data_IF_452876957886
#
_entry.id   IF_452876957886
#
_cell.length_a   1.000
_cell.length_b   1.000
_cell.length_c   1.000
_cell.angle_alpha   90.00
_cell.angle_beta   90.00
_cell.angle_gamma   90.00
#
_symmetry.space_group_name_H-M   'P 1'
#
loop_
_entity.id
_entity.type
_entity.pdbx_description
1 polymer ?
#
# COMPACT_ATOMS: atom_id res chain seq x y z
N UNK A 1 20.30 -55.79 -44.42
CA UNK A 1 20.08 -54.44 -44.48
C UNK A 1 19.11 -53.88 -44.50
N UNK A 2 18.41 -52.75 -43.90
CA UNK A 2 19.32 -52.24 -42.94
C UNK A 2 17.81 -51.80 -41.84
N UNK A 3 18.21 -51.80 -40.45
CA UNK A 3 17.19 -51.05 -39.51
C UNK A 3 17.54 -49.38 -39.72
N UNK A 4 16.30 -48.40 -39.58
CA UNK A 4 16.18 -47.89 -38.32
C UNK A 4 15.51 -47.24 -37.69
N UNK A 5 16.02 -47.36 -36.95
CA UNK A 5 15.57 -46.34 -35.72
C UNK A 5 15.55 -44.63 -35.72
N UNK A 6 14.93 -44.39 -35.32
CA UNK A 6 14.21 -42.81 -35.75
C UNK A 6 13.44 -42.43 -34.79
N UNK A 7 14.07 -42.13 -32.95
CA UNK A 7 14.02 -41.09 -32.20
C UNK A 7 13.88 -40.29 -32.32
N UNK A 8 12.21 -39.93 -33.11
CA UNK A 8 12.12 -38.29 -32.41
C UNK A 8 11.90 -37.90 -31.29
N UNK A 9 13.17 -36.62 -30.90
CA UNK A 9 13.58 -36.86 -29.06
C UNK A 9 11.66 -35.97 -29.22
N UNK A 10 11.33 -36.27 -27.70
CA UNK A 10 10.68 -34.79 -26.96
C UNK A 10 11.14 -33.72 -27.17
N UNK A 11 10.70 -33.03 -27.91
CA UNK A 11 10.97 -31.91 -27.80
C UNK A 11 10.39 -31.24 -25.96
N UNK A 12 10.88 -31.02 -25.55
CA UNK A 12 10.55 -30.55 -24.00
C UNK A 12 10.08 -29.34 -24.25
N UNK A 13 8.86 -29.02 -23.82
CA UNK A 13 8.34 -27.66 -23.57
C UNK A 13 9.11 -26.55 -23.04
N UNK A 14 9.47 -25.59 -24.51
CA UNK A 14 10.33 -24.22 -24.28
C UNK A 14 9.59 -23.57 -23.00
N UNK A 15 10.23 -23.48 -22.06
CA UNK A 15 9.55 -23.20 -20.60
C UNK A 15 9.30 -21.37 -21.38
N UNK A 16 7.97 -21.41 -21.17
CA UNK A 16 7.83 -19.38 -21.61
C UNK A 16 7.74 -18.75 -20.44
N UNK A 17 9.48 -18.13 -20.67
CA UNK A 17 9.66 -17.12 -19.30
C UNK A 17 8.21 -16.39 -19.07
N UNK A 18 7.72 -15.60 -17.61
CA UNK A 18 6.83 -15.09 -17.60
C UNK A 18 7.54 -13.84 -17.89
N UNK A 19 6.93 -12.42 -18.67
CA UNK A 19 7.29 -10.82 -19.23
C UNK A 19 8.06 -10.47 -17.54
N UNK A 20 8.93 -9.40 -17.67
CA UNK A 20 9.91 -8.97 -16.77
C UNK A 20 8.62 -7.30 -16.37
N UNK A 21 9.10 -7.12 -15.17
CA UNK A 21 8.57 -5.81 -14.97
C UNK A 21 8.73 -4.63 -15.72
N UNK A 22 7.99 -3.66 -16.17
CA UNK A 22 8.17 -2.32 -16.62
C UNK A 22 9.27 -1.62 -15.96
N UNK A 23 10.31 -0.70 -16.92
CA UNK A 23 10.88 0.38 -15.74
C UNK A 23 10.14 2.12 -15.50
N UNK A 24 9.33 1.97 -16.49
CA UNK A 24 8.35 3.43 -16.81
C UNK A 24 7.02 3.21 -16.43
N UNK A 25 6.23 3.95 -15.70
CA UNK A 25 4.85 4.36 -15.51
C UNK A 25 4.06 3.95 -16.76
N UNK A 26 3.94 4.29 -17.47
CA UNK A 26 3.30 4.00 -19.02
C UNK A 26 3.20 2.87 -19.71
N UNK A 27 4.34 2.30 -19.51
CA UNK A 27 4.77 0.71 -19.35
C UNK A 27 4.25 -0.20 -18.45
N UNK A 28 4.76 0.36 -17.57
CA UNK A 28 3.93 -0.41 -16.55
C UNK A 28 2.61 -1.67 -16.23
N UNK A 29 1.22 -0.87 -16.19
CA UNK A 29 0.16 -1.61 -16.69
C UNK A 29 -0.31 -2.39 -17.74
N UNK A 30 0.30 -2.24 -19.15
CA UNK A 30 0.73 -2.98 -20.39
C UNK A 30 1.39 -4.44 -20.02
N UNK A 31 2.41 -3.95 -19.23
CA UNK A 31 3.08 -4.75 -18.66
C UNK A 31 2.70 -5.44 -17.80
N UNK A 32 1.57 -5.69 -16.72
CA UNK A 32 0.92 -6.19 -16.05
C UNK A 32 -0.43 -7.07 -16.95
N UNK A 33 -1.06 -6.54 -18.03
CA UNK A 33 -1.97 -6.83 -19.15
C UNK A 33 -1.35 -8.02 -19.28
N UNK A 34 0.44 -7.99 -20.17
CA UNK A 34 0.82 -9.04 -20.65
C UNK A 34 0.79 -10.32 -19.68
N UNK A 35 1.13 -10.12 -18.55
CA UNK A 35 0.90 -11.34 -17.34
C UNK A 35 0.80 -11.85 -16.83
N UNK A 36 -0.99 -11.22 -17.44
CA UNK A 36 -1.82 -12.09 -17.17
C UNK A 36 -2.38 -12.95 -18.70
N UNK A 37 -2.32 -12.20 -19.40
CA UNK A 37 -1.75 -12.90 -21.16
C UNK A 37 -1.17 -14.07 -21.50
N UNK A 38 0.18 -14.00 -20.28
CA UNK A 38 1.19 -15.45 -20.43
C UNK A 38 0.60 -16.17 -19.42
N UNK A 39 -0.30 -15.87 -18.12
CA UNK A 39 -0.60 -16.65 -17.18
C UNK A 39 -2.05 -17.51 -17.82
N UNK A 40 -2.84 -16.74 -18.49
CA UNK A 40 -4.05 -17.32 -19.49
C UNK A 40 -5.19 -17.06 -18.99
N UNK A 41 -5.17 -16.34 -17.69
CA UNK A 41 -6.13 -16.82 -16.93
C UNK A 41 -7.32 -15.13 -16.97
N UNK A 42 -8.52 -15.20 -17.09
CA UNK A 42 -9.66 -14.62 -16.75
C UNK A 42 -9.54 -14.01 -15.20
N UNK A 43 -9.90 -13.02 -15.68
CA UNK A 43 -10.22 -11.90 -14.29
C UNK A 43 -11.10 -12.56 -12.90
N UNK A 44 -12.01 -13.80 -13.28
CA UNK A 44 -12.46 -14.31 -12.46
C UNK A 44 -11.90 -15.43 -12.09
N UNK A 45 -10.88 -15.61 -12.63
CA UNK A 45 -10.22 -16.84 -12.01
C UNK A 45 -8.90 -16.14 -10.96
N UNK A 46 -8.26 -15.04 -11.58
CA UNK A 46 -7.15 -14.49 -10.67
C UNK A 46 -8.42 -14.29 -9.26
N UNK A 47 -9.54 -13.47 -9.20
CA UNK A 47 -9.97 -13.00 -7.65
C UNK A 47 -10.35 -14.53 -7.45
N UNK A 48 -10.69 -15.68 -8.29
CA UNK A 48 -10.76 -16.96 -7.20
C UNK A 48 -9.34 -17.43 -6.59
N UNK A 49 -8.27 -17.56 -6.75
CA UNK A 49 -6.70 -18.00 -6.73
C UNK A 49 -6.51 -16.90 -6.14
N UNK A 50 -6.42 -15.72 -6.01
CA UNK A 50 -6.74 -14.32 -4.42
C UNK A 50 -6.99 -14.74 -3.66
N UNK A 51 -8.16 -15.16 -3.16
CA UNK A 51 -9.11 -15.75 -2.52
C UNK A 51 -8.71 -16.68 -1.91
N UNK A 52 -8.06 -17.81 -2.86
CA UNK A 52 -7.38 -19.30 -2.16
C UNK A 52 -6.07 -18.65 -1.11
N UNK A 53 -5.81 -17.94 -1.67
CA UNK A 53 -4.31 -17.30 -0.84
C UNK A 53 -4.67 -16.13 0.36
N UNK A 54 -6.08 -16.21 0.47
CA UNK A 54 -6.20 -15.27 1.61
C UNK A 54 -6.53 -13.88 1.09
N UNK A 55 -6.00 -13.13 -0.01
CA UNK A 55 -6.25 -11.98 -0.83
C UNK A 55 -7.39 -11.79 -1.00
N UNK A 56 -7.90 -10.45 -1.39
CA UNK A 56 -9.13 -9.63 -1.89
C UNK A 56 -8.47 -9.27 -3.36
N UNK A 57 -8.72 -9.98 -4.27
CA UNK A 57 -8.67 -8.84 -5.83
C UNK A 57 -10.26 -9.19 -6.49
N UNK A 58 -11.13 -8.18 -6.18
CA UNK A 58 -12.23 -8.31 -6.68
C UNK A 58 -12.29 -8.39 -8.31
N UNK A 59 -12.78 -8.64 -9.48
CA UNK A 59 -12.52 -8.83 -10.67
C UNK A 59 -13.28 -7.47 -11.45
N UNK A 60 -13.89 -6.78 -10.48
CA UNK A 60 -13.79 -5.26 -10.84
C UNK A 60 -12.81 -4.05 -10.47
N UNK A 61 -12.13 -4.84 -9.82
CA UNK A 61 -10.72 -4.01 -9.37
C UNK A 61 -10.04 -4.24 -9.99
N UNK A 62 -10.13 -5.63 -10.58
CA UNK A 62 -8.92 -5.55 -11.52
C UNK A 62 -9.24 -4.95 -12.98
N UNK A 63 -10.27 -5.30 -13.30
CA UNK A 63 -10.94 -4.77 -14.99
C UNK A 63 -10.86 -3.35 -14.72
N UNK A 64 -10.51 -2.17 -13.63
CA UNK A 64 -10.76 -0.78 -13.40
C UNK A 64 -9.37 -0.40 -13.16
N UNK A 65 -8.63 -1.12 -12.60
CA UNK A 65 -7.18 -0.94 -12.24
C UNK A 65 -5.94 -0.96 -13.33
N UNK A 66 -6.14 -2.41 -14.20
CA UNK A 66 -5.90 -2.31 -15.57
C UNK A 66 -6.57 -1.55 -16.61
N UNK A 67 -7.15 -0.54 -16.26
CA UNK A 67 -8.03 -0.02 -17.26
C UNK A 67 -7.52 1.47 -17.35
N UNK A 68 -6.76 1.86 -16.61
CA UNK A 68 -5.76 2.96 -16.10
C UNK A 68 -4.42 3.06 -16.93
N UNK A 69 -3.63 4.63 -16.94
CA UNK A 69 -2.71 4.65 -17.16
C UNK A 69 -2.47 4.99 -16.05
N UNK A 70 -2.38 4.98 -14.70
CA UNK A 70 -2.07 5.12 -13.34
C UNK A 70 -0.99 4.06 -13.16
N UNK A 71 0.03 4.25 -11.92
CA UNK A 71 0.37 3.17 -11.13
C UNK A 71 0.00 2.32 -10.37
N UNK A 72 -0.35 1.20 -10.67
CA UNK A 72 -1.27 0.12 -9.56
C UNK A 72 -0.70 0.19 -7.98
N UNK A 73 -1.15 -0.04 -7.34
CA UNK A 73 -0.66 -0.12 -5.51
C UNK A 73 -0.09 -1.29 -5.50
N UNK A 74 0.79 -0.90 -4.33
CA UNK A 74 2.00 -2.23 -4.11
C UNK A 74 0.76 -3.35 -3.89
N UNK A 75 -0.11 -3.98 -3.02
CA UNK A 75 -1.09 -4.85 -1.82
C UNK A 75 -1.84 -5.07 -3.79
N UNK A 76 -1.85 -4.54 -4.39
CA UNK A 76 -2.48 -5.09 -5.57
C UNK A 76 -1.23 -5.86 -7.35
N UNK A 77 -0.45 -4.98 -6.75
CA UNK A 77 0.96 -5.68 -7.59
C UNK A 77 0.83 -7.21 -7.42
N UNK A 78 1.32 -7.10 -5.96
CA UNK A 78 1.65 -8.26 -4.75
C UNK A 78 0.62 -9.50 -4.94
N UNK A 79 -0.90 -9.02 -4.80
CA UNK A 79 -1.76 -9.81 -5.08
C UNK A 79 -1.64 -10.60 -6.31
N UNK A 80 -1.91 -9.59 -7.17
CA UNK A 80 -2.26 -9.85 -8.92
C UNK A 80 -1.11 -10.59 -9.34
N UNK A 81 -0.13 -10.49 -8.95
CA UNK A 81 1.05 -11.24 -9.81
C UNK A 81 1.45 -12.77 -8.78
N UNK A 82 1.01 -12.63 -7.72
CA UNK A 82 0.78 -14.04 -7.24
C UNK A 82 -0.25 -14.67 -7.72
N UNK A 83 -1.62 -14.13 -7.98
CA UNK A 83 -2.37 -14.98 -8.57
C UNK A 83 -2.69 -15.35 -9.93
N UNK A 84 -1.34 -14.71 -10.48
CA UNK A 84 -1.02 -15.16 -12.13
C UNK A 84 0.00 -16.01 -11.98
N UNK A 85 0.51 -16.65 -10.82
CA UNK A 85 1.36 -17.92 -10.31
C UNK A 85 2.79 -17.57 -10.23
N UNK A 86 3.32 -16.37 -10.04
CA UNK A 86 5.22 -16.03 -9.91
C UNK A 86 5.32 -16.34 -8.71
N UNK A 87 6.86 -16.78 -8.54
CA UNK A 87 7.32 -17.13 -7.84
C UNK A 87 7.48 -15.83 -7.28
N UNK A 88 7.76 -15.96 -5.14
CA UNK A 88 8.20 -15.02 -4.44
C UNK A 88 9.42 -14.06 -5.31
N UNK A 89 10.13 -14.54 -5.67
CA UNK A 89 11.33 -13.41 -5.94
C UNK A 89 11.04 -12.64 -7.31
N UNK A 90 10.04 -13.77 -7.83
CA UNK A 90 9.47 -12.34 -9.43
C UNK A 90 8.47 -11.58 -8.94
N UNK A 91 7.76 -11.94 -8.25
CA UNK A 91 6.61 -11.21 -7.44
C UNK A 91 7.39 -9.84 -6.68
N UNK A 92 8.38 -10.26 -6.25
CA UNK A 92 9.10 -9.06 -5.52
C UNK A 92 10.10 -8.13 -6.19
N UNK A 93 10.79 -8.98 -7.59
CA UNK A 93 10.99 -7.72 -9.06
C UNK A 93 10.21 -7.05 -9.11
N UNK A 94 8.44 -7.20 -9.28
CA UNK A 94 7.23 -6.38 -10.24
C UNK A 94 7.25 -5.29 -8.58
N UNK A 95 6.61 -6.13 -7.27
CA UNK A 95 7.21 -4.91 -6.68
C UNK A 95 7.87 -3.69 -6.23
N UNK A 96 9.40 -4.08 -6.24
CA UNK A 96 10.52 -3.31 -6.57
C UNK A 96 10.46 -2.50 -8.08
N UNK A 97 10.22 -2.71 -9.14
CA UNK A 97 10.11 -2.03 -9.90
C UNK A 97 8.71 -1.46 -9.69
N UNK A 98 7.93 -1.65 -9.69
CA UNK A 98 6.65 -0.41 -8.99
C UNK A 98 7.36 0.43 -7.91
N UNK A 99 7.99 0.24 -6.97
CA UNK A 99 8.64 1.05 -6.23
C UNK A 99 9.36 1.95 -6.68
N UNK A 100 10.12 1.88 -7.77
CA UNK A 100 11.19 2.47 -8.00
C UNK A 100 10.59 3.41 -9.53
N UNK A 101 9.40 3.19 -9.94
CA UNK A 101 8.56 3.57 -10.36
C UNK A 101 8.00 5.09 -10.06
N UNK A 102 7.52 4.59 -8.81
CA UNK A 102 6.83 5.70 -8.14
C UNK A 102 8.24 6.65 -7.33
N UNK A 103 9.11 6.11 -7.45
CA UNK A 103 10.20 7.25 -6.75
C UNK A 103 11.13 8.12 -7.68
N UNK A 104 10.43 8.07 -9.21
CA UNK A 104 11.27 8.76 -10.70
C UNK A 104 12.65 7.99 -10.87
N UNK A 105 12.87 7.37 -10.24
CA UNK A 105 14.43 6.30 -10.37
C UNK A 105 14.14 5.67 -11.61
N UNK A 106 14.54 6.56 -12.97
CA UNK A 106 14.40 5.79 -14.19
C UNK A 106 16.06 4.71 -13.94
N UNK A 107 15.88 3.66 -14.88
CA UNK A 107 17.00 2.37 -14.77
C UNK A 107 18.50 3.29 -15.33
N UNK A 108 19.02 4.01 -14.86
CA UNK A 108 20.62 4.13 -15.80
C UNK A 108 20.77 3.40 -16.37
N UNK A 109 20.95 3.49 -17.82
CA UNK A 109 21.20 2.96 -18.74
C UNK A 109 22.75 2.84 -18.65
N UNK A 110 23.56 1.56 -18.66
CA UNK A 110 24.66 0.98 -18.58
C UNK A 110 25.14 1.28 -20.29
N UNK A 111 25.90 2.15 -20.01
CA UNK A 111 26.80 2.92 -20.85
C UNK A 111 28.08 2.58 -20.81
N UNK A 112 28.95 0.85 -20.44
CA UNK A 112 29.79 0.90 -20.06
C UNK A 112 31.21 1.40 -20.68
N UNK A 113 31.55 1.01 -19.56
CA UNK A 113 33.78 1.25 -19.89
C UNK A 113 34.43 0.83 -18.35
N UNK A 114 35.35 -0.40 -19.03
CA UNK A 114 35.90 -1.10 -18.05
C UNK A 114 37.24 -0.23 -16.66
N UNK A 115 37.17 -0.44 -15.82
CA UNK A 115 38.34 -0.15 -14.85
C UNK A 115 38.36 -1.44 -14.28
N UNK A 116 39.24 -2.58 -14.35
CA UNK A 116 39.78 -3.25 -13.51
C UNK A 116 39.67 -3.00 -12.15
N UNK A 117 39.42 -3.10 -10.92
CA UNK A 117 40.07 -3.00 -9.40
C UNK A 117 39.22 -4.52 -8.88
N UNK A 118 40.73 -5.49 -8.71
CA UNK A 118 40.45 -6.40 -7.89
C UNK A 118 40.27 -5.93 -6.39
N UNK A 119 39.18 -6.25 -5.94
CA UNK A 119 39.55 -6.50 -3.99
C UNK A 119 38.27 -7.73 -3.67
N UNK A 120 39.33 -8.26 -3.52
CA UNK A 120 38.70 -9.61 -2.26
C UNK A 120 37.75 -9.51 -1.24
N UNK A 121 36.50 -9.95 -1.60
CA UNK A 121 35.68 -10.34 -0.09
C UNK A 121 35.17 -11.74 -0.15
N UNK A 122 35.84 -12.65 1.28
CA UNK A 122 35.40 -13.71 1.50
C UNK A 122 33.93 -13.94 1.25
N UNK A 123 33.02 -15.11 1.09
CA UNK A 123 31.93 -15.76 1.44
C UNK A 123 31.65 -15.79 2.80
N UNK A 124 31.10 -15.66 3.57
CA UNK A 124 30.61 -16.54 5.08
C UNK A 124 28.93 -16.19 4.90
N UNK A 125 28.42 -16.59 4.78
CA UNK A 125 26.65 -16.57 4.35
C UNK A 125 26.28 -17.46 6.09
N UNK A 126 26.15 -16.23 7.25
CA UNK A 126 25.26 -16.67 8.16
C UNK A 126 23.85 -17.05 8.13
N UNK A 127 23.12 -18.05 7.28
CA UNK A 127 21.99 -18.39 7.32
C UNK A 127 21.56 -18.99 8.67
N UNK A 128 20.62 -18.00 9.16
CA UNK A 128 19.97 -18.45 10.57
C UNK A 128 18.92 -19.33 10.36
N UNK A 129 18.33 -20.34 10.93
CA UNK A 129 17.33 -21.46 10.52
C UNK A 129 16.41 -20.06 11.07
N UNK A 130 15.09 -20.28 10.86
CA UNK A 130 13.88 -20.00 11.03
C UNK A 130 13.43 -20.60 11.34
N UNK A 131 12.75 -21.25 12.90
CA UNK A 131 12.24 -22.89 13.53
C UNK A 131 11.00 -22.24 13.99
N UNK A 132 9.72 -22.39 12.72
CA UNK A 132 8.56 -22.12 13.37
C UNK A 132 7.86 -22.91 14.13
N UNK A 133 7.79 -22.90 15.48
CA UNK A 133 6.90 -23.92 16.35
C UNK A 133 6.09 -23.22 16.23
N UNK A 134 4.29 -23.69 15.73
CA UNK A 134 3.21 -23.68 15.99
C UNK A 134 3.20 -23.78 17.19
N UNK A 135 1.68 -23.41 18.09
CA UNK A 135 1.02 -23.95 19.31
C UNK A 135 0.07 -24.38 18.34
N UNK A 136 -0.64 -25.78 18.45
CA UNK A 136 -2.04 -26.65 18.20
C UNK A 136 -2.79 -25.59 19.33
N UNK A 137 -3.70 -25.53 19.26
CA UNK A 137 -5.10 -25.27 20.50
C UNK A 137 -6.27 -26.07 20.15
N UNK A 138 -6.20 -27.22 20.85
CA UNK A 138 -7.55 -28.07 20.75
C UNK A 138 -8.21 -27.11 21.81
N UNK A 139 -9.51 -27.03 21.09
CA UNK A 139 -10.99 -26.97 22.19
C UNK A 139 -12.01 -27.22 22.00
N UNK A 140 -12.33 -28.57 22.55
CA UNK A 140 -13.45 -29.03 22.43
C UNK A 140 -14.43 -29.10 22.98
N UNK A 141 -16.05 -28.10 22.00
CA UNK A 141 -17.57 -28.29 22.92
C UNK A 141 -18.23 -29.30 22.20
N UNK A 142 -19.08 -30.10 23.03
CA UNK A 142 -20.21 -30.95 22.02
C UNK A 142 -21.18 -30.36 22.98
N UNK A 143 -22.44 -30.26 21.76
CA UNK A 143 -23.54 -30.44 21.95
C UNK A 143 -24.39 -29.15 22.80
N UNK A 144 -26.13 -29.28 22.39
CA UNK A 144 -26.67 -29.45 21.62
C UNK A 144 -28.74 -28.79 21.97
N UNK A 145 -28.71 -28.36 20.89
CA UNK A 145 -30.01 -28.49 19.71
C UNK A 145 -31.08 -27.54 19.88
N UNK A 146 -31.82 -27.20 18.82
CA UNK A 146 -33.31 -27.69 18.63
C UNK A 146 -33.35 -26.76 17.67
N UNK A 147 -34.23 -27.53 16.40
CA UNK A 147 -34.71 -26.94 15.32
C UNK A 147 -36.09 -26.41 15.68
N UNK A 148 -35.99 -25.43 14.87
CA UNK A 148 -37.51 -25.12 14.22
C UNK A 148 -37.40 -24.31 12.79
N UNK A 149 -37.92 -25.04 12.03
CA UNK A 149 -38.45 -24.65 10.55
C UNK A 149 -39.94 -23.98 10.50
N UNK A 150 -39.72 -22.66 10.16
CA UNK A 150 -41.46 -22.29 9.57
C UNK A 150 -41.20 -21.64 8.43
N UNK A 151 -42.20 -22.03 7.48
CA UNK A 151 -42.18 -21.40 6.02
C UNK A 151 -43.36 -21.03 6.02
N UNK A 152 -42.94 -19.44 5.67
CA UNK A 152 -44.62 -18.86 5.15
C UNK A 152 -44.33 -18.51 3.89
N UNK A 153 -45.61 -18.11 2.68
CA UNK A 153 -45.20 -18.16 1.96
C UNK A 153 -45.76 -16.99 1.12
N UNK A 154 -45.39 -16.26 0.48
CA UNK A 154 -45.94 -15.72 -0.62
C UNK A 154 -46.69 -13.99 -0.22
N UNK A 155 -45.92 -12.91 -1.13
CA UNK A 155 -46.75 -11.90 -1.76
C UNK A 155 -45.68 -11.12 -2.74
N UNK A 156 -46.48 -10.54 -3.34
CA UNK A 156 -46.43 -10.46 -5.20
C UNK A 156 -45.54 -9.30 -5.53
N UNK A 157 -45.31 -9.67 -7.16
CA UNK A 157 -44.63 -9.12 -7.80
C UNK A 157 -45.24 -7.66 -7.96
N UNK A 158 -44.37 -6.55 -7.89
CA UNK A 158 -43.94 -5.05 -8.11
C UNK A 158 -42.82 -4.88 -8.76
N UNK A 159 -43.06 -5.50 -10.28
CA UNK A 159 -41.79 -4.30 -11.12
C UNK A 159 -42.45 -2.68 -11.10
N UNK A 160 -41.41 -1.80 -10.85
CA UNK A 160 -40.98 -0.67 -11.48
C UNK A 160 -40.09 -1.24 -12.68
N UNK A 161 -40.39 -0.60 -14.01
CA UNK A 161 -39.84 -0.07 -14.83
C UNK A 161 -38.39 0.50 -15.15
N UNK A 162 -37.39 -0.28 -15.55
CA UNK A 162 -35.92 -0.29 -16.06
C UNK A 162 -35.93 1.31 -16.67
N UNK A 163 -35.44 2.37 -16.02
CA UNK A 163 -34.98 3.21 -16.09
C UNK A 163 -33.61 3.41 -16.47
N UNK A 164 -33.34 3.31 -17.86
CA UNK A 164 -31.70 3.00 -18.07
C UNK A 164 -30.75 4.42 -17.35
N UNK A 165 -30.62 4.81 -16.03
CA UNK A 165 -29.60 5.62 -15.41
C UNK A 165 -28.43 5.18 -16.57
N UNK A 166 -28.09 6.10 -16.97
CA UNK A 166 -26.76 6.71 -17.32
C UNK A 166 -25.95 6.12 -16.45
N UNK A 167 -25.16 5.23 -16.24
CA UNK A 167 -23.64 4.52 -15.45
C UNK A 167 -22.57 6.23 -15.92
N UNK A 168 -23.17 7.31 -15.20
CA UNK A 168 -22.00 8.26 -15.16
C UNK A 168 -20.86 7.78 -14.39
N UNK A 169 -19.73 6.86 -14.71
CA UNK A 169 -18.91 6.55 -14.51
C UNK A 169 -17.77 7.62 -13.19
N UNK A 170 -19.04 7.88 -12.38
CA UNK A 170 -18.34 8.72 -11.79
C UNK A 170 -16.98 7.74 -10.33
N UNK A 171 -15.76 8.37 -11.03
CA UNK A 171 -14.40 8.07 -10.53
C UNK A 171 -14.65 8.56 -9.22
N UNK A 172 -15.22 7.13 -7.97
CA UNK A 172 -15.35 7.51 -6.63
C UNK A 172 -14.46 7.77 -5.76
N UNK A 173 -13.80 9.25 -5.75
CA UNK A 173 -12.57 9.95 -5.17
C UNK A 173 -12.38 9.83 -3.82
N UNK A 174 -11.86 8.38 -3.09
CA UNK A 174 -11.61 7.84 -1.89
C UNK A 174 -11.44 8.72 -0.65
N UNK A 175 -11.39 10.17 -0.87
CA UNK A 175 -11.88 11.35 -0.09
C UNK A 175 -12.32 12.20 -0.92
N UNK A 176 -13.65 12.59 -0.80
CA UNK A 176 -14.52 13.12 -1.89
C UNK A 176 -14.24 14.49 -1.84
N UNK A 177 -13.95 14.95 -1.08
CA UNK A 177 -13.33 17.11 -0.88
C UNK A 177 -11.93 17.22 -1.34
N UNK A 178 -11.03 16.06 -0.99
CA UNK A 178 -9.66 16.56 -1.46
C UNK A 178 -9.36 15.95 -2.66
N UNK A 179 -8.38 15.55 -3.44
CA UNK A 179 -7.76 15.37 -4.87
C UNK A 179 -7.14 14.71 -4.74
N UNK A 180 -7.37 13.71 -3.49
CA UNK A 180 -6.84 12.27 -3.71
C UNK A 180 -7.36 11.37 -4.65
N UNK A 181 -6.74 10.61 -5.56
CA UNK A 181 -6.80 9.67 -6.38
C UNK A 181 -7.13 8.48 -5.36
N UNK A 182 -8.24 7.68 -6.37
CA UNK A 182 -8.26 5.98 -6.04
C UNK A 182 -6.87 5.59 -5.96
N UNK A 183 -5.82 5.72 -6.51
CA UNK A 183 -4.55 5.05 -6.53
C UNK A 183 -3.49 5.77 -5.83
N UNK A 184 -3.67 6.79 -5.29
CA UNK A 184 -3.07 7.94 -4.09
C UNK A 184 -2.49 8.84 -4.90
N UNK A 185 -2.45 9.99 -3.70
CA UNK A 185 -1.75 11.02 -4.19
C UNK A 185 -0.31 11.59 -3.44
N UNK A 186 0.46 12.11 -4.04
CA UNK A 186 1.73 12.87 -3.23
C UNK A 186 0.76 14.06 -2.74
N UNK A 187 1.87 13.95 -1.61
CA UNK A 187 0.97 15.54 -0.55
C UNK A 187 2.06 15.97 0.27
N UNK A 188 1.98 17.45 0.84
CA UNK A 188 2.72 17.79 2.01
C UNK A 188 1.78 18.07 2.99
N UNK A 189 1.98 17.40 4.40
CA UNK A 189 0.82 17.73 5.44
C UNK A 189 1.85 18.91 6.13
N UNK A 190 1.31 19.38 6.59
CA UNK A 190 1.60 20.68 7.72
C UNK A 190 1.00 20.77 9.24
N UNK A 191 1.61 21.12 10.42
CA UNK A 191 0.82 21.16 11.21
C UNK A 191 0.24 22.98 11.19
N UNK A 192 -0.99 22.99 10.99
CA UNK A 192 -1.98 23.98 11.06
C UNK A 192 -1.43 25.11 11.45
N UNK A 193 -0.99 25.12 12.96
CA UNK A 193 -0.18 26.24 13.54
C UNK A 193 0.61 26.44 13.13
N UNK A 194 1.89 25.72 12.62
CA UNK A 194 2.84 26.15 12.33
C UNK A 194 4.00 25.67 10.58
N UNK A 195 2.59 26.20 9.56
CA UNK A 195 2.63 25.82 8.30
C UNK A 195 3.70 26.03 7.46
N UNK A 196 4.94 26.25 7.95
CA UNK A 196 6.50 26.37 7.86
C UNK A 196 7.27 25.23 7.85
N UNK A 197 6.66 24.25 8.87
CA UNK A 197 6.99 23.16 9.11
C UNK A 197 6.37 21.59 7.94
N UNK A 198 6.88 20.59 8.34
CA UNK A 198 6.17 19.11 6.85
C UNK A 198 6.10 18.33 8.14
N UNK A 199 5.08 17.26 7.82
CA UNK A 199 5.44 16.26 8.47
C UNK A 199 6.13 15.53 8.00
N UNK A 200 7.31 15.06 8.84
CA UNK A 200 8.45 14.65 8.51
C UNK A 200 9.53 13.57 9.53
N UNK A 201 10.47 13.28 8.77
CA UNK A 201 11.66 12.15 9.54
C UNK A 201 12.21 13.20 10.95
N UNK A 202 11.59 12.89 12.30
CA UNK A 202 12.48 13.25 13.64
C UNK A 202 12.90 12.16 14.42
N UNK A 203 13.33 12.53 15.76
CA UNK A 203 14.00 11.74 16.89
C UNK A 203 12.60 12.27 17.62
N UNK A 204 12.95 10.85 18.36
CA UNK A 204 12.38 11.03 20.12
C UNK A 204 13.41 12.13 20.86
N UNK A 205 12.44 13.48 21.79
CA UNK A 205 13.21 13.82 22.41
C UNK A 205 13.78 13.31 23.49
N UNK A 206 13.36 12.12 24.04
CA UNK A 206 13.65 10.94 25.27
C UNK A 206 15.30 9.98 24.85
N UNK A 207 15.27 10.32 23.78
CA UNK A 207 16.21 9.19 22.97
C UNK A 207 15.90 7.89 23.88
N UNK A 208 14.91 7.41 23.74
CA UNK A 208 14.53 6.07 24.64
C UNK A 208 14.46 5.52 23.61
N UNK A 209 13.72 6.23 22.02
CA UNK A 209 12.82 5.18 20.98
C UNK A 209 14.46 6.00 19.91
N UNK A 210 15.23 5.17 19.73
CA UNK A 210 16.26 5.17 18.93
C UNK A 210 16.06 5.33 17.12
N UNK A 211 14.56 5.12 17.04
CA UNK A 211 14.22 4.64 15.51
C UNK A 211 13.72 5.87 15.09
N UNK A 212 13.48 6.03 13.75
CA UNK A 212 13.07 7.79 13.02
C UNK A 212 11.36 7.70 13.23
N UNK A 213 10.83 8.68 13.86
CA UNK A 213 9.81 8.89 14.00
C UNK A 213 8.97 10.38 13.52
N UNK A 214 7.75 10.46 12.90
CA UNK A 214 7.04 11.79 12.66
C UNK A 214 7.31 12.70 14.08
N UNK A 215 7.79 13.94 13.23
CA UNK A 215 7.71 14.83 13.54
C UNK A 215 7.91 16.19 12.96
N UNK A 216 7.49 17.53 13.35
CA UNK A 216 7.83 18.62 12.69
C UNK A 216 8.69 18.99 11.94
N UNK A 217 9.31 19.33 10.83
CA UNK A 217 10.84 19.29 10.08
C UNK A 217 10.32 20.74 9.32
N UNK A 218 11.79 21.18 9.19
CA UNK A 218 11.52 22.63 7.66
C UNK A 218 11.12 21.54 5.93
N UNK A 219 10.32 21.99 6.03
CA UNK A 219 10.02 21.07 4.68
C UNK A 219 11.41 21.18 3.74
N UNK A 220 11.12 20.26 2.48
CA UNK A 220 11.93 20.09 1.49
C UNK A 220 13.58 20.03 1.66
N UNK A 221 13.67 19.61 2.61
CA UNK A 221 15.25 18.71 3.09
C UNK A 221 15.50 17.94 2.38
N UNK A 222 16.82 17.44 1.79
CA UNK A 222 17.30 16.58 1.23
C UNK A 222 16.59 15.19 1.60
N UNK A 223 17.19 14.87 2.65
CA UNK A 223 16.97 13.68 3.13
C UNK A 223 15.49 13.32 3.84
N UNK A 224 14.29 14.51 3.72
CA UNK A 224 13.65 13.91 4.37
C UNK A 224 12.85 12.77 3.56
N UNK A 225 11.85 12.01 3.91
CA UNK A 225 10.87 11.63 3.11
C UNK A 225 9.51 12.00 2.40
N UNK A 226 9.43 11.79 1.20
CA UNK A 226 8.08 12.09 0.71
C UNK A 226 6.82 11.52 1.05
N UNK A 227 5.83 12.36 1.42
CA UNK A 227 4.49 12.17 1.61
C UNK A 227 3.82 10.86 0.56
N UNK A 228 2.83 9.92 0.60
CA UNK A 228 2.24 9.37 -0.35
C UNK A 228 0.83 8.91 0.39
N UNK A 229 -0.05 9.66 -0.20
CA UNK A 229 -1.18 9.04 0.66
C UNK A 229 -1.93 7.95 0.19
N UNK A 230 -2.19 6.75 0.27
CA UNK A 230 -2.79 5.53 -0.33
C UNK A 230 -4.29 5.32 0.78
N UNK A 231 -4.93 5.32 -0.29
CA UNK A 231 -6.48 4.83 0.22
C UNK A 231 -6.65 3.27 0.44
N UNK A 232 -7.33 3.26 1.07
CA UNK A 232 -7.35 1.45 1.65
C UNK A 232 -8.81 1.50 1.48
N UNK A 233 -9.08 0.43 0.80
CA UNK A 233 -10.53 -0.32 1.01
C UNK A 233 -11.82 0.66 1.01
N UNK A 234 -12.92 0.46 0.92
CA UNK A 234 -14.06 1.41 0.74
C UNK A 234 -14.61 2.58 2.26
N UNK A 235 -13.60 2.78 3.15
CA UNK A 235 -13.92 3.27 4.22
C UNK A 235 -13.42 4.69 4.58
N UNK A 236 -12.88 4.84 3.47
CA UNK A 236 -12.39 6.48 3.34
C UNK A 236 -11.31 6.16 4.12
N UNK A 237 -10.38 5.39 4.31
CA UNK A 237 -9.21 5.29 5.32
C UNK A 237 -8.12 4.90 4.01
N UNK A 238 -6.74 5.63 5.05
CA UNK A 238 -5.62 5.94 4.18
C UNK A 238 -4.71 5.48 5.11
N UNK A 239 -3.65 4.47 4.36
CA UNK A 239 -2.09 4.86 4.88
C UNK A 239 -1.35 6.24 4.33
N UNK A 240 -0.75 6.63 5.64
CA UNK A 240 0.37 7.84 5.66
C UNK A 240 2.04 7.23 5.17
N UNK A 241 2.22 6.89 3.53
CA UNK A 241 3.14 6.26 3.27
C UNK A 241 4.33 7.15 3.05
N UNK A 242 5.95 7.09 3.68
CA UNK A 242 7.27 8.00 3.40
C UNK A 242 7.60 6.89 2.58
N UNK A 243 8.24 8.00 1.57
CA UNK A 243 9.01 7.20 0.19
C UNK A 243 10.50 7.93 0.68
N UNK A 244 11.41 6.88 0.37
CA UNK A 244 12.80 7.09 1.02
C UNK A 244 14.05 7.07 0.17
N UNK A 245 14.66 8.03 -1.04
CA UNK A 245 15.46 7.59 -1.62
C UNK A 245 16.77 6.32 -1.07
N UNK A 246 16.57 6.29 0.38
CA UNK A 246 17.59 5.21 0.57
C UNK A 246 17.21 3.90 1.28
N UNK A 247 16.31 4.27 2.00
CA UNK A 247 15.69 2.98 2.80
C UNK A 247 13.90 2.75 2.16
N UNK A 248 13.89 3.18 1.38
CA UNK A 248 12.48 2.42 0.63
C UNK A 248 11.37 3.07 1.10
N UNK A 249 9.88 2.30 0.95
CA UNK A 249 9.29 2.79 1.30
C UNK A 249 8.78 2.31 3.22
N UNK A 250 8.21 3.31 3.97
CA UNK A 250 7.47 2.73 5.20
C UNK A 250 5.97 3.60 5.47
N UNK A 251 5.09 2.69 6.07
CA UNK A 251 3.93 2.94 6.31
C UNK A 251 4.08 3.43 7.51
N UNK A 252 3.53 4.49 8.05
CA UNK A 252 3.23 5.17 9.36
C UNK A 252 2.75 4.74 10.33
N UNK A 253 2.95 3.81 11.23
CA UNK A 253 2.47 3.07 12.00
C UNK A 253 2.02 4.06 13.52
N UNK A 254 1.23 3.82 14.03
CA UNK A 254 1.10 4.78 15.57
C UNK A 254 1.56 2.92 16.97
N UNK A 255 2.51 3.03 17.32
CA UNK A 255 2.64 2.50 18.38
C UNK A 255 1.97 2.83 20.14
N UNK A 256 1.19 1.56 19.80
CA UNK A 256 0.10 1.18 20.72
C UNK A 256 0.82 1.02 22.67
N UNK A 257 1.97 0.66 22.53
CA UNK A 257 2.48 -0.14 23.96
C UNK A 257 4.33 0.56 23.78
N UNK A 258 5.04 0.38 24.78
CA UNK A 258 6.91 0.17 25.16
C UNK A 258 6.65 1.50 24.97
N UNK A 259 8.19 1.32 24.90
CA UNK A 259 8.90 2.79 24.89
C UNK A 259 8.19 3.67 23.84
N UNK A 260 8.32 3.39 22.41
CA UNK A 260 7.85 4.00 21.90
C UNK A 260 5.97 4.18 21.92
N UNK A 261 5.37 4.61 22.83
CA UNK A 261 4.00 4.61 23.08
C UNK A 261 3.54 6.03 22.52
N UNK A 262 2.40 6.17 21.36
CA UNK A 262 1.60 7.10 20.89
C UNK A 262 3.19 7.48 19.85
N UNK A 263 3.86 7.41 19.62
CA UNK A 263 4.57 8.20 18.64
C UNK A 263 4.25 7.01 17.51
N UNK A 264 4.41 8.09 16.09
CA UNK A 264 4.13 7.25 14.54
C UNK A 264 5.67 7.10 13.89
N UNK A 265 5.90 6.17 13.91
CA UNK A 265 6.81 5.48 12.86
C UNK A 265 7.10 4.85 11.50
N UNK A 266 7.82 5.23 11.04
CA UNK A 266 7.81 3.87 9.58
C UNK A 266 8.04 3.17 9.74
N UNK A 267 7.75 2.05 9.26
CA UNK A 267 7.11 0.80 9.12
C UNK A 267 7.58 0.00 7.80
N UNK A 268 8.17 -0.85 7.29
CA UNK A 268 8.26 -1.20 6.01
C UNK A 268 7.35 -2.78 5.61
N UNK A 269 6.61 -3.09 6.41
CA UNK A 269 5.68 -3.89 6.54
C UNK A 269 4.03 -2.98 6.02
N UNK A 270 3.87 -2.26 4.93
CA UNK A 270 2.76 -2.00 4.68
C UNK A 270 1.67 -3.02 4.81
N UNK A 271 1.03 -3.21 5.45
CA UNK A 271 -0.19 -3.96 5.73
C UNK A 271 -1.74 -3.05 5.87
N UNK A 272 -2.12 -3.48 5.15
CA UNK A 272 -3.90 -2.76 4.39
C UNK A 272 -4.66 -3.37 5.71
N UNK A 273 -4.45 -4.13 6.38
CA UNK A 273 -5.54 -5.14 7.55
C UNK A 273 -5.02 -4.66 8.80
N UNK A 274 -3.53 -3.59 9.04
CA UNK A 274 -3.24 -3.09 10.18
C UNK A 274 -3.74 -1.79 10.19
N UNK A 275 -5.06 -1.90 10.98
CA UNK A 275 -5.58 -0.60 11.76
C UNK A 275 -4.65 0.57 12.32
N UNK A 276 -3.35 0.21 12.98
CA UNK A 276 -2.14 1.18 13.70
C UNK A 276 -1.71 2.13 12.21
N UNK A 277 -1.42 0.91 10.85
CA UNK A 277 -0.97 1.71 9.91
C UNK A 277 -2.22 2.82 9.35
N UNK A 278 -3.38 2.54 9.14
CA UNK A 278 -4.52 3.43 9.31
C UNK A 278 -4.95 4.29 9.37
N UNK A 279 -5.31 5.98 8.93
CA UNK A 279 -5.84 7.04 9.63
C UNK A 279 -7.25 7.29 8.98
N UNK A 280 -7.57 7.99 8.75
CA UNK A 280 -9.05 8.88 8.71
C UNK A 280 -8.73 10.43 8.62
N UNK A 281 -8.94 11.16 7.41
CA UNK A 281 -8.84 12.36 7.49
C UNK A 281 -10.38 13.53 7.48
N UNK A 282 -10.41 13.89 8.80
CA UNK A 282 -11.66 14.72 8.90
C UNK A 282 -11.58 15.67 8.42
N UNK A 283 -12.21 16.72 7.29
CA UNK A 283 -12.59 18.43 6.97
C UNK A 283 -12.69 18.89 8.41
N UNK A 284 -11.73 19.85 8.38
CA UNK A 284 -11.94 21.59 9.00
C UNK A 284 -12.54 22.28 8.72
N UNK A 285 -13.72 22.55 9.41
CA UNK A 285 -14.37 23.80 8.01
C UNK A 285 -14.88 23.57 7.11
N UNK A 286 -15.51 24.45 5.89
CA UNK A 286 -16.42 24.23 5.07
C UNK A 286 -15.67 24.00 3.49
N UNK A 287 -15.85 22.44 3.75
CA UNK A 287 -15.76 21.79 1.98
C UNK A 287 -15.78 22.63 1.00
N UNK A 288 -14.44 23.08 0.63
CA UNK A 288 -14.25 23.93 -0.90
C UNK A 288 -12.87 23.18 -1.41
N UNK A 289 -12.35 23.76 -2.40
CA UNK A 289 -11.11 23.30 -2.84
C UNK A 289 -9.78 24.08 -2.43
N UNK A 290 -9.97 25.29 -1.66
CA UNK A 290 -9.28 25.92 -1.40
C UNK A 290 -9.31 25.40 1.07
N UNK A 291 -10.14 24.11 1.17
CA UNK A 291 -9.95 23.61 2.22
C UNK A 291 -9.05 22.09 2.35
N UNK A 292 -7.92 22.83 2.20
CA UNK A 292 -6.92 21.69 2.83
C UNK A 292 -6.78 20.92 4.36
N UNK A 293 -7.99 22.03 5.75
CA UNK A 293 -7.33 21.79 6.96
C UNK A 293 -7.83 20.50 7.29
N UNK A 294 -7.61 19.95 7.91
CA UNK A 294 -7.58 18.23 8.68
C UNK A 294 -7.51 18.38 9.99
N UNK A 295 -8.41 17.12 10.41
CA UNK A 295 -7.88 16.30 11.78
C UNK A 295 -7.55 14.95 11.22
N UNK A 296 -6.36 14.41 12.14
CA UNK A 296 -5.96 13.26 11.76
C UNK A 296 -6.49 11.96 12.38
N UNK A 297 -7.17 11.02 11.92
CA UNK A 297 -7.25 10.12 13.37
C UNK A 297 -6.70 8.73 13.11
N UNK A 298 -6.20 7.67 13.94
CA UNK A 298 -6.08 6.31 13.98
C UNK A 298 -7.21 5.77 13.91
N UNK A 299 -7.21 4.80 12.81
CA UNK A 299 -8.19 3.98 13.05
C UNK A 299 -8.22 3.29 13.96
N UNK A 300 -9.88 3.48 14.79
CA UNK A 300 -9.78 2.23 15.79
C UNK A 300 -9.71 2.85 17.16
N UNK A 301 -8.74 3.64 16.92
CA UNK A 301 -8.39 4.65 18.67
C UNK A 301 -9.09 5.70 18.92
N UNK A 302 -10.07 6.07 18.70
CA UNK A 302 -10.92 7.16 19.47
C UNK A 302 -9.93 8.24 19.27
N UNK A 303 -8.54 8.14 18.83
CA UNK A 303 -7.90 9.32 19.07
C UNK A 303 -7.17 10.49 18.07
N UNK A 304 -6.63 11.31 18.01
CA UNK A 304 -6.08 12.24 17.18
C UNK A 304 -4.89 12.23 17.00
N UNK A 305 -4.49 12.72 15.81
CA UNK A 305 -2.64 13.21 15.97
C UNK A 305 -2.86 14.96 16.09
N UNK A 306 -1.74 14.81 17.15
CA UNK A 306 -1.20 16.24 17.43
C UNK A 306 0.59 16.58 17.25
N UNK A 307 0.36 17.86 17.87
CA UNK A 307 1.89 17.70 18.33
C UNK A 307 2.10 17.64 19.90
N UNK A 308 3.04 17.24 19.74
CA UNK A 308 4.05 16.99 21.45
C UNK A 308 3.83 18.25 22.31
N UNK A 309 2.86 18.08 23.18
CA UNK A 309 2.92 19.36 23.99
C UNK A 309 2.55 20.98 23.40
N UNK A 310 2.28 21.00 22.54
CA UNK A 310 1.17 21.48 21.86
C UNK A 310 2.83 22.31 21.19
N UNK A 311 3.97 21.93 21.04
CA UNK A 311 5.19 22.62 20.80
C UNK A 311 5.03 23.24 19.06
N UNK A 312 6.17 24.46 18.88
CA UNK A 312 6.56 24.85 17.77
C UNK A 312 7.56 24.84 16.96
N UNK A 313 8.32 24.14 17.54
CA UNK A 313 9.49 24.12 17.24
C UNK A 313 10.25 23.14 16.68
N UNK A 314 10.84 22.92 15.73
CA UNK A 314 11.46 21.72 14.77
C UNK A 314 11.64 20.90 15.62
N UNK A 315 11.51 19.74 15.32
CA UNK A 315 11.63 18.65 15.73
C UNK A 315 10.36 18.22 16.49
N UNK A 316 9.47 18.90 17.27
CA UNK A 316 8.39 18.22 17.66
C UNK A 316 7.87 17.15 17.24
N UNK A 317 7.40 15.93 18.41
CA UNK A 317 6.81 14.71 17.79
C UNK A 317 5.41 14.74 17.17
N UNK A 318 5.05 14.23 16.03
CA UNK A 318 3.84 14.16 15.93
C UNK A 318 3.32 12.80 16.74
N UNK A 319 2.24 12.72 17.57
CA UNK A 319 1.56 11.97 18.52
C UNK A 319 0.33 11.54 18.23
N UNK A 320 -0.04 10.50 18.79
CA UNK A 320 -1.68 9.83 19.12
C UNK A 320 -1.96 10.41 20.48
N UNK A 321 -2.60 11.08 20.66
CA UNK A 321 -3.16 11.89 21.65
C UNK A 321 -5.31 11.94 21.74
N UNK A 322 -5.58 12.61 23.19
CA UNK A 322 -7.15 12.49 22.98
C UNK A 322 -6.95 13.79 22.21
N UNK A 323 -8.12 13.57 21.27
CA UNK A 323 -8.96 14.46 20.37
C UNK A 323 -9.44 15.93 21.40
N UNK A 324 -8.39 17.06 21.29
CA UNK A 324 -9.04 18.09 22.22
C UNK A 324 -9.26 18.97 20.91
N UNK A 325 -9.56 19.28 20.05
CA UNK A 325 -9.79 19.85 19.00
C UNK A 325 -8.76 21.72 19.31
N UNK A 326 -7.85 20.76 19.55
CA UNK A 326 -7.09 22.65 19.40
C UNK A 326 -6.53 22.50 18.23
N UNK A 327 -5.37 23.48 18.01
CA UNK A 327 -5.14 23.83 17.07
C UNK A 327 -3.36 23.04 16.84
N UNK A 328 -2.90 22.42 17.92
CA UNK A 328 -2.03 21.64 17.57
C UNK A 328 -2.54 19.70 16.76
N UNK A 329 -3.97 19.89 17.11
CA UNK A 329 -4.31 18.69 15.85
C UNK A 329 -4.88 18.65 14.74
N UNK A 330 -4.72 20.28 13.76
CA UNK A 330 -5.10 20.64 12.76
C UNK A 330 -3.99 20.41 12.41
N UNK A 331 -4.30 19.86 11.16
CA UNK A 331 -3.06 20.17 9.84
C UNK A 331 -3.53 20.29 8.32
N UNK A 332 -2.93 20.63 7.31
CA UNK A 332 -2.78 21.33 6.31
C UNK A 332 -2.43 20.03 5.67
N UNK A 333 -3.58 19.51 4.66
CA UNK A 333 -2.78 18.51 3.66
C UNK A 333 -2.64 19.25 2.08
N UNK A 334 -1.63 19.51 1.64
CA UNK A 334 -1.46 19.81 -0.21
C UNK A 334 -1.17 18.72 -1.18
N UNK A 335 -2.01 18.37 -1.69
CA UNK A 335 -1.57 17.67 -2.98
C UNK A 335 -0.77 18.08 -3.81
N UNK A 336 0.82 17.52 -3.67
CA UNK A 336 1.84 18.04 -4.79
C UNK A 336 1.87 17.10 -6.59
N UNK A 337 2.30 17.11 -7.52
CA UNK A 337 2.63 16.33 -8.43
C UNK A 337 3.88 15.30 -8.04
N UNK A 338 3.44 14.06 -8.70
CA UNK A 338 4.71 13.48 -8.42
C UNK A 338 5.84 13.59 -8.59
N UNK A 339 7.28 12.60 -8.12
CA UNK A 339 8.51 13.21 -8.13
C UNK A 339 8.24 13.14 -9.79
N UNK A 340 9.55 13.96 -10.16
CA UNK A 340 10.06 13.86 -11.88
C UNK A 340 10.84 13.33 -12.17
#
# INVERSE_FOLDING_TARGET
MISQEGGGAEESPREVLPPEPATTLAEFTPALRLLRTWAGLTYRQLEARAKEQGRALPSSTIATTLGRSTLPRESFVDAYTRACGLKEEQVQRWVDARARIAMGVEPEADEGAGGDTVVTAVPARVRSPWRWRAPVIVAVIIGLGLVLAVSFRGRPSGAPAQTSKSVATSSETAVPWLDISEVGSWAEIHPARTPKFCLAEGRDRTNQFTTAIAAQQPCGQTVSPRVFVDPVGEDNAVQIQWHHQGSGIGCLTVLNDGVGQDLLVPRKDCDDDNTNQLFTFEPIGPSGPDSGLIRIHPVGSGQCLGLRDQDTIAGTEIVQERCSGAPDQEFLINPIPPPA
#
